data_IF_871757018728
#
_entry.id   IF_871757018728
#
_cell.length_a   1.000
_cell.length_b   1.000
_cell.length_c   1.000
_cell.angle_alpha   90.00
_cell.angle_beta   90.00
_cell.angle_gamma   90.00
#
_symmetry.space_group_name_H-M   'P 1'
#
loop_
_entity.id
_entity.type
_entity.pdbx_description
1 polymer ?
#
# COMPACT_ATOMS: atom_id res chain seq x y z
N UNK A 1 -20.52 -5.33 26.38
CA UNK A 1 -18.78 -5.79 26.73
C UNK A 1 -18.75 -6.50 25.96
N UNK A 2 -19.17 -8.15 25.29
CA UNK A 2 -18.87 -8.78 24.55
C UNK A 2 -18.45 -8.76 23.21
N UNK A 3 -19.36 -7.80 22.66
CA UNK A 3 -18.97 -7.12 21.31
C UNK A 3 -17.70 -6.01 20.92
N UNK A 4 -17.60 -5.87 21.78
CA UNK A 4 -16.12 -4.20 21.99
C UNK A 4 -15.06 -5.75 22.23
N UNK A 5 -15.26 -7.11 22.55
CA UNK A 5 -14.33 -7.75 22.62
C UNK A 5 -13.98 -8.59 21.09
N UNK A 6 -14.88 -8.65 21.04
CA UNK A 6 -15.57 -9.60 19.41
C UNK A 6 -14.18 -8.47 18.22
N UNK A 7 -14.95 -7.36 18.20
CA UNK A 7 -14.17 -6.11 17.39
C UNK A 7 -12.96 -5.93 17.51
N UNK A 8 -11.75 -5.85 19.30
CA UNK A 8 -11.19 -5.60 19.56
C UNK A 8 -10.13 -6.62 19.19
N UNK A 9 -10.45 -8.04 18.94
CA UNK A 9 -9.41 -9.86 18.21
C UNK A 9 -9.73 -9.20 16.57
N UNK A 10 -10.96 -8.97 15.96
CA UNK A 10 -11.10 -8.83 14.96
C UNK A 10 -9.90 -7.18 14.39
N UNK A 11 -9.77 -6.37 14.94
CA UNK A 11 -8.84 -5.25 14.63
C UNK A 11 -7.25 -5.69 14.91
N UNK A 12 -6.95 -6.78 15.95
CA UNK A 12 -5.85 -7.47 15.81
C UNK A 12 -5.11 -8.13 14.61
N UNK A 13 -6.27 -8.95 14.02
CA UNK A 13 -6.09 -9.56 13.16
C UNK A 13 -5.98 -8.82 11.80
N UNK A 14 -7.03 -7.65 11.59
CA UNK A 14 -6.76 -7.35 10.46
C UNK A 14 -5.93 -6.40 10.71
N UNK A 15 -5.02 -5.52 11.84
CA UNK A 15 -3.81 -5.19 11.48
C UNK A 15 -2.90 -6.50 11.30
N UNK A 16 -2.61 -7.36 12.07
CA UNK A 16 -1.79 -8.63 10.95
C UNK A 16 -1.33 -8.93 10.02
N UNK A 17 -2.68 -9.13 9.66
CA UNK A 17 -2.43 -8.99 7.51
C UNK A 17 -2.55 -7.98 7.09
N UNK A 18 -2.56 -7.00 7.85
CA UNK A 18 -2.26 -5.79 6.89
C UNK A 18 -3.61 -5.34 6.08
N UNK A 19 -4.60 -5.62 6.77
CA UNK A 19 -6.01 -5.41 6.30
C UNK A 19 -6.43 -4.08 6.67
N UNK A 20 -5.98 -3.10 6.08
CA UNK A 20 -6.22 -1.45 7.49
C UNK A 20 -7.32 -0.72 6.76
N UNK A 21 -7.94 -1.49 5.29
CA UNK A 21 -9.36 -0.57 5.20
C UNK A 21 -10.06 -1.82 6.30
N UNK A 22 -10.05 -2.88 6.78
CA UNK A 22 -11.02 -3.77 7.63
C UNK A 22 -10.90 -3.16 9.09
N UNK A 23 -9.35 -3.24 9.32
CA UNK A 23 -9.50 -2.14 11.02
C UNK A 23 -10.05 -0.83 10.90
N UNK A 24 -9.85 -0.10 9.65
CA UNK A 24 -10.55 1.25 9.84
C UNK A 24 -12.13 1.11 9.98
N UNK A 25 -12.67 -0.08 9.30
CA UNK A 25 -14.03 0.22 9.28
C UNK A 25 -14.65 -0.49 10.83
N UNK A 26 -13.79 -1.32 11.73
CA UNK A 26 -14.14 -1.78 13.27
C UNK A 26 -13.84 -0.34 14.17
N UNK A 27 -12.88 0.49 13.75
CA UNK A 27 -12.24 1.65 14.36
C UNK A 27 -13.81 2.37 14.24
N UNK A 28 -14.54 2.62 12.87
CA UNK A 28 -15.76 3.16 12.88
C UNK A 28 -16.80 3.07 13.61
N UNK A 29 -17.02 1.09 13.75
CA UNK A 29 -18.11 0.63 14.60
C UNK A 29 -17.38 0.83 15.97
N UNK A 30 -16.50 0.60 16.48
CA UNK A 30 -16.28 1.09 18.28
C UNK A 30 -16.44 2.84 18.16
N UNK A 31 -16.30 3.62 17.23
CA UNK A 31 -17.22 4.88 17.82
C UNK A 31 -18.55 4.88 17.78
N UNK A 32 -18.84 4.37 16.87
CA UNK A 32 -20.60 4.33 16.83
C UNK A 32 -20.88 3.48 18.23
N UNK A 33 -20.24 2.59 18.73
CA UNK A 33 -20.64 2.14 20.29
C UNK A 33 -20.11 2.65 20.84
N UNK A 34 -18.97 3.68 21.11
CA UNK A 34 -18.32 4.48 22.34
C UNK A 34 -19.00 5.66 22.34
N UNK A 35 -20.16 6.41 21.00
CA UNK A 35 -20.84 7.13 21.40
C UNK A 35 -22.53 7.09 21.99
N UNK A 36 -22.51 5.74 22.37
CA UNK A 36 -23.86 5.34 22.46
C UNK A 36 -23.77 4.87 24.38
N UNK A 37 -22.36 5.07 24.57
CA UNK A 37 -21.76 4.06 26.09
C UNK A 37 -21.22 5.36 26.58
N UNK A 38 -20.30 6.57 26.13
CA UNK A 38 -19.60 7.67 26.80
C UNK A 38 -19.74 8.09 28.12
N UNK A 39 -20.34 8.05 28.58
CA UNK A 39 -20.86 8.65 29.96
C UNK A 39 -20.49 7.50 31.18
N UNK A 40 -19.75 6.08 30.48
CA UNK A 40 -19.45 4.92 31.05
C UNK A 40 -18.06 4.08 30.28
N UNK A 41 -17.53 5.42 29.54
CA UNK A 41 -16.15 4.92 28.67
C UNK A 41 -14.85 5.13 30.19
N UNK A 42 -14.11 4.89 29.48
CA UNK A 42 -12.82 5.14 29.87
C UNK A 42 -12.18 6.42 29.49
N UNK A 43 -11.31 7.26 30.27
CA UNK A 43 -11.21 8.78 30.04
C UNK A 43 -10.38 9.18 28.93
N UNK A 44 -9.61 7.82 28.27
CA UNK A 44 -8.76 8.10 27.21
C UNK A 44 -9.69 7.49 25.96
N UNK A 45 -11.09 6.98 25.88
CA UNK A 45 -11.29 6.18 24.94
C UNK A 45 -11.26 6.87 23.45
N UNK A 46 -11.97 7.48 23.49
CA UNK A 46 -12.37 8.76 22.79
C UNK A 46 -11.03 8.95 21.75
N UNK A 47 -10.24 9.39 22.53
CA UNK A 47 -8.31 10.29 22.13
C UNK A 47 -7.82 8.47 21.23
N UNK A 48 -8.43 8.01 22.08
CA UNK A 48 -7.82 6.58 21.65
C UNK A 48 -8.30 6.33 20.08
N UNK A 49 -8.96 6.29 19.85
CA UNK A 49 -10.19 5.85 18.64
C UNK A 49 -10.22 7.23 17.83
N UNK A 50 -9.64 8.01 18.20
CA UNK A 50 -9.41 9.18 17.14
C UNK A 50 -8.55 9.04 16.47
N UNK A 51 -7.34 9.01 17.29
CA UNK A 51 -5.97 8.93 16.88
C UNK A 51 -5.92 7.18 15.51
N UNK A 52 -6.09 6.33 16.40
CA UNK A 52 -6.61 4.84 15.42
C UNK A 52 -7.38 5.12 14.20
N UNK A 53 -8.14 6.01 14.08
CA UNK A 53 -9.06 6.25 12.96
C UNK A 53 -8.11 6.98 11.94
N UNK A 54 -7.55 8.55 12.61
CA UNK A 54 -6.75 9.50 11.56
C UNK A 54 -5.27 8.35 11.06
N UNK A 55 -4.84 7.80 12.01
CA UNK A 55 -3.91 7.05 11.61
C UNK A 55 -4.03 6.02 10.24
N UNK A 56 -5.30 4.87 10.61
CA UNK A 56 -5.69 4.18 9.72
C UNK A 56 -6.06 4.87 8.10
N UNK A 57 -6.57 6.02 8.55
CA UNK A 57 -6.96 7.08 7.41
C UNK A 57 -6.24 7.83 6.22
N UNK A 58 -5.04 8.13 6.99
CA UNK A 58 -3.68 8.33 6.26
C UNK A 58 -2.81 7.13 5.67
N UNK A 59 -2.62 6.39 6.17
CA UNK A 59 -2.14 5.28 5.47
C UNK A 59 -3.14 4.38 4.46
N UNK A 60 -4.49 4.12 4.48
CA UNK A 60 -5.37 3.64 3.55
C UNK A 60 -5.20 4.99 2.32
N UNK A 61 -5.37 6.01 2.72
CA UNK A 61 -5.00 7.48 1.37
C UNK A 61 -4.04 6.98 0.91
N UNK A 62 -2.57 6.64 1.32
CA UNK A 62 -1.24 6.39 0.90
C UNK A 62 -1.22 5.13 -0.04
N UNK A 63 -1.75 4.35 0.51
CA UNK A 63 -2.17 3.32 -0.04
C UNK A 63 -2.89 3.21 -1.53
N UNK A 64 -3.95 4.21 -1.42
CA UNK A 64 -5.11 4.15 -2.33
C UNK A 64 -4.50 4.91 -3.17
N UNK A 65 -3.45 6.20 -3.49
CA UNK A 65 -2.94 6.86 -4.65
C UNK A 65 -2.21 6.15 -4.82
N UNK A 66 -0.93 5.55 -4.14
CA UNK A 66 -0.28 4.83 -4.98
C UNK A 66 -1.03 3.23 -5.75
N UNK A 67 -1.61 2.76 -5.57
CA UNK A 67 -2.61 1.54 -6.90
C UNK A 67 -3.17 2.53 -7.37
N UNK A 68 -3.61 4.00 -7.50
CA UNK A 68 -3.81 4.73 -8.31
C UNK A 68 -2.73 4.33 -9.70
N UNK A 69 -2.08 5.34 -9.46
CA UNK A 69 -0.88 6.07 -10.09
C UNK A 69 -0.18 4.71 -10.40
N UNK A 70 -0.17 3.23 -9.69
CA UNK A 70 0.18 2.36 -10.67
C UNK A 70 -0.33 1.67 -11.55
N UNK A 71 -1.79 1.69 -11.16
CA UNK A 71 -2.77 1.14 -12.28
C UNK A 71 -2.58 2.08 -13.65
N UNK A 72 -2.80 3.12 -13.64
CA UNK A 72 -2.68 4.35 -14.57
C UNK A 72 -1.22 4.35 -15.49
N UNK A 73 0.04 3.89 -14.85
CA UNK A 73 1.54 3.28 -15.43
C UNK A 73 1.33 2.00 -16.30
N UNK A 74 0.96 1.14 -15.73
CA UNK A 74 0.32 -0.21 -15.95
C UNK A 74 -0.76 -0.13 -17.24
N UNK A 75 -1.95 0.42 -17.43
CA UNK A 75 -2.19 0.81 -18.14
C UNK A 75 -1.53 1.61 -19.70
N UNK A 76 -1.13 2.27 -19.21
CA UNK A 76 -0.10 3.57 -20.11
C UNK A 76 0.85 2.40 -20.95
N UNK A 77 1.47 1.43 -20.03
CA UNK A 77 2.28 0.51 -20.53
C UNK A 77 2.01 -0.80 -21.43
N UNK A 78 0.62 -0.73 -21.28
CA UNK A 78 -0.30 -2.17 -22.23
C UNK A 78 -0.96 -1.56 -23.27
N UNK A 79 -1.17 -0.29 -23.20
CA UNK A 79 -1.88 0.75 -24.37
C UNK A 79 -1.08 1.01 -25.74
N UNK A 80 0.25 1.46 -25.00
CA UNK A 80 1.20 2.49 -25.63
C UNK A 80 2.52 1.86 -25.69
N UNK A 81 2.18 1.08 -25.29
CA UNK A 81 4.40 0.78 -24.74
C UNK A 81 5.16 1.54 -24.07
N UNK A 82 6.40 1.34 -23.74
CA UNK A 82 7.34 2.27 -23.59
C UNK A 82 7.58 3.84 -24.14
N UNK A 83 8.03 4.53 -23.45
CA UNK A 83 8.54 5.67 -24.40
C UNK A 83 9.37 5.25 -25.84
N UNK A 84 8.75 5.66 -26.90
CA UNK A 84 9.81 6.12 -28.16
C UNK A 84 10.46 7.40 -28.69
N UNK A 85 9.97 8.22 -27.85
CA UNK A 85 11.17 9.98 -27.85
C UNK A 85 11.40 10.45 -26.96
N UNK A 86 12.10 11.39 -26.50
CA UNK A 86 12.38 12.24 -25.18
C UNK A 86 11.38 12.95 -25.11
N UNK A 87 10.20 13.00 -25.95
CA UNK A 87 8.94 14.29 -25.44
C UNK A 87 8.45 12.94 -24.12
N UNK A 88 7.99 11.88 -25.22
CA UNK A 88 6.88 10.83 -24.23
C UNK A 88 7.55 10.37 -22.73
N UNK A 89 8.93 10.47 -22.61
CA UNK A 89 9.82 10.32 -21.83
C UNK A 89 9.50 11.33 -20.63
N UNK A 90 9.73 12.66 -21.18
CA UNK A 90 9.35 13.82 -20.11
C UNK A 90 8.11 13.85 -19.60
N UNK A 91 7.07 13.59 -20.35
CA UNK A 91 5.86 13.17 -20.25
C UNK A 91 5.52 12.49 -19.42
N UNK A 92 5.79 10.95 -19.38
CA UNK A 92 5.84 10.00 -18.12
C UNK A 92 6.36 10.47 -17.13
N UNK A 93 7.83 11.10 -17.59
CA UNK A 93 8.62 11.23 -16.24
C UNK A 93 7.94 12.45 -15.03
N UNK A 94 7.31 13.13 -15.97
CA UNK A 94 6.02 14.19 -14.82
C UNK A 94 5.47 13.76 -14.28
N UNK A 95 4.53 12.84 -15.11
CA UNK A 95 3.39 12.54 -14.63
C UNK A 95 3.70 11.71 -13.51
N UNK A 96 4.79 10.77 -13.47
CA UNK A 96 4.51 10.40 -12.47
C UNK A 96 5.03 10.74 -11.28
N UNK A 97 6.24 11.34 -11.16
CA UNK A 97 6.69 12.55 -9.86
C UNK A 97 5.60 13.77 -9.36
N UNK A 98 4.97 13.69 -10.68
CA UNK A 98 3.86 14.71 -9.68
C UNK A 98 2.75 13.88 -9.33
N UNK A 99 2.73 12.69 -9.29
CA UNK A 99 1.48 11.90 -8.68
C UNK A 99 1.78 11.08 -7.68
N UNK A 100 3.42 10.83 -7.38
CA UNK A 100 4.27 10.38 -6.79
C UNK A 100 4.04 10.90 -5.43
N UNK A 101 3.01 10.58 -4.18
CA UNK A 101 2.88 11.23 -2.76
C UNK A 101 4.53 10.99 -1.90
N UNK A 102 4.67 12.46 -1.53
CA UNK A 102 6.02 13.17 -1.04
C UNK A 102 5.85 11.84 0.56
N UNK A 103 6.44 11.06 0.06
CA UNK A 103 6.56 10.38 1.70
C UNK A 103 7.83 9.84 2.12
N UNK A 104 8.50 9.03 3.22
CA UNK A 104 9.82 8.99 3.83
C UNK A 104 9.47 7.25 3.81
N UNK A 105 10.29 6.25 2.94
CA UNK A 105 9.94 4.93 2.45
C UNK A 105 10.17 4.02 3.89
N UNK A 106 10.81 5.02 4.69
CA UNK A 106 10.62 3.91 6.08
C UNK A 106 9.51 4.06 6.79
N UNK A 107 8.21 4.90 6.60
CA UNK A 107 7.49 5.05 7.06
C UNK A 107 6.38 4.35 6.91
N UNK A 108 6.41 3.90 5.61
CA UNK A 108 4.98 2.83 4.39
C UNK A 108 5.16 1.74 5.04
N UNK A 109 4.22 1.36 5.43
CA UNK A 109 3.13 -0.19 6.01
C UNK A 109 3.77 -1.03 4.74
N UNK A 110 3.26 -2.27 4.80
CA UNK A 110 3.75 -3.19 3.73
C UNK A 110 3.18 -3.25 2.91
N UNK A 111 1.68 -2.85 2.68
CA UNK A 111 0.62 -2.28 1.30
C UNK A 111 1.26 -1.03 0.80
N UNK A 112 1.29 0.15 1.53
CA UNK A 112 1.81 0.74 0.77
C UNK A 112 3.11 1.15 0.17
N UNK A 113 4.01 0.27 0.77
CA UNK A 113 5.39 -0.37 0.36
C UNK A 113 5.12 -1.39 -0.98
N UNK A 114 4.26 -2.17 -1.20
CA UNK A 114 4.18 -3.16 -1.96
C UNK A 114 3.66 -2.27 -3.35
N UNK A 115 3.05 -1.15 -3.40
CA UNK A 115 2.00 -0.36 -4.67
C UNK A 115 3.50 0.52 -4.91
N UNK A 116 4.14 1.26 -3.96
CA UNK A 116 5.17 1.74 -4.57
C UNK A 116 6.08 1.84 -5.01
N UNK A 117 7.06 -0.10 -4.70
CA UNK A 117 7.59 -0.59 -5.30
C UNK A 117 7.13 -1.02 -6.77
N UNK A 118 5.68 -1.70 -6.84
CA UNK A 118 5.37 -1.86 -8.05
C UNK A 118 4.91 -0.65 -9.26
N UNK A 119 4.60 0.68 -8.58
CA UNK A 119 4.34 1.92 -9.67
C UNK A 119 5.84 2.23 -9.46
N UNK A 120 6.78 2.14 -9.16
CA UNK A 120 8.50 2.18 -9.54
C UNK A 120 8.96 1.20 -10.60
N UNK A 121 7.95 0.34 -10.62
CA UNK A 121 8.54 -0.85 -11.58
C UNK A 121 7.55 -1.03 -12.61
N UNK A 122 6.58 -0.06 -12.85
CA UNK A 122 5.76 -0.03 -14.25
C UNK A 122 6.57 1.49 -14.66
N UNK A 123 6.80 2.36 -13.95
CA UNK A 123 7.77 3.55 -14.17
C UNK A 123 8.66 3.21 -15.15
N UNK A 124 9.46 2.28 -14.65
CA UNK A 124 10.78 1.84 -14.95
C UNK A 124 10.58 1.38 -16.57
N UNK A 125 9.70 0.08 -16.61
CA UNK A 125 9.53 -0.40 -17.98
C UNK A 125 9.07 0.91 -18.95
N UNK A 126 8.08 1.95 -18.06
CA UNK A 126 7.99 2.46 -19.48
C UNK A 126 9.14 3.34 -20.05
N UNK A 127 9.97 4.18 -19.11
CA UNK A 127 11.39 4.82 -19.40
C UNK A 127 12.43 3.97 -19.73
N UNK A 128 12.39 2.38 -19.92
CA UNK A 128 13.62 1.73 -20.35
C UNK A 128 14.51 1.63 -19.38
N UNK A 129 14.50 2.00 -17.93
CA UNK A 129 15.44 1.81 -16.87
C UNK A 129 15.41 0.63 -16.29
N UNK A 130 16.52 -0.45 -17.11
CA UNK A 130 16.58 -1.68 -16.63
C UNK A 130 17.00 -2.11 -15.00
N UNK A 131 18.32 -0.73 -14.77
CA UNK A 131 18.89 -1.06 -13.41
C UNK A 131 17.52 -0.58 -12.08
N UNK A 132 16.86 0.22 -12.94
CA UNK A 132 15.38 0.98 -11.61
C UNK A 132 14.41 -0.04 -11.47
N UNK A 133 14.38 -0.97 -12.56
CA UNK A 133 13.51 -2.46 -12.55
C UNK A 133 14.52 -3.32 -11.58
N UNK A 134 15.05 -3.87 -11.87
CA UNK A 134 16.08 -4.81 -11.05
C UNK A 134 15.69 -4.17 -9.48
N UNK A 135 16.42 -3.23 -8.98
CA UNK A 135 16.37 -2.62 -7.94
C UNK A 135 14.79 -2.44 -7.45
N UNK A 136 13.80 -1.79 -8.02
CA UNK A 136 12.50 -2.39 -7.09
C UNK A 136 11.47 -3.30 -7.57
N UNK A 137 12.48 -4.04 -8.10
CA UNK A 137 11.85 -5.63 -8.40
C UNK A 137 12.51 -6.80 -7.29
N UNK A 138 13.84 -6.53 -6.60
CA UNK A 138 14.18 -6.52 -5.75
C UNK A 138 13.75 -6.41 -4.27
N UNK A 139 13.75 -5.48 -4.10
CA UNK A 139 12.98 -4.62 -2.89
C UNK A 139 11.56 -5.08 -2.90
N UNK A 140 10.69 -5.44 -4.33
CA UNK A 140 9.23 -5.74 -4.15
C UNK A 140 9.61 -7.29 -3.23
N UNK A 141 10.51 -8.60 -3.70
CA UNK A 141 10.44 -9.54 -3.38
C UNK A 141 11.24 -9.76 -1.58
N UNK A 142 12.57 -8.85 -1.63
CA UNK A 142 12.77 -8.90 -0.53
C UNK A 142 11.67 -8.78 0.87
N UNK A 143 10.57 -7.30 0.17
CA UNK A 143 9.60 -7.42 1.90
C UNK A 143 8.38 -8.54 1.91
N UNK A 144 8.72 -9.13 0.74
CA UNK A 144 7.64 -10.57 1.54
C UNK A 144 9.09 -11.66 2.00
N UNK A 145 10.26 -11.83 2.12
CA UNK A 145 11.06 -12.44 2.28
C UNK A 145 11.54 -11.68 4.07
N UNK A 146 11.68 -10.71 4.33
CA UNK A 146 11.52 -10.08 5.84
C UNK A 146 9.93 -10.21 6.46
N UNK A 147 8.85 -10.84 5.70
CA UNK A 147 7.81 -10.82 6.30
C UNK A 147 7.01 -11.83 5.73
N UNK A 148 7.39 -13.21 5.78
CA UNK A 148 7.10 -14.50 5.19
C UNK A 148 5.59 -15.16 5.50
N UNK A 149 5.01 -14.58 6.66
CA UNK A 149 3.44 -14.63 6.51
C UNK A 149 2.98 -14.28 5.57
N UNK A 150 3.25 -13.15 4.59
CA UNK A 150 2.65 -11.91 3.90
C UNK A 150 2.50 -13.04 2.60
N UNK A 151 3.76 -13.56 2.54
CA UNK A 151 3.91 -14.56 1.45
C UNK A 151 2.46 -15.22 0.84
N UNK A 152 1.64 -16.59 2.24
CA UNK A 152 0.35 -16.98 2.20
C UNK A 152 -0.81 -16.20 1.80
N UNK A 153 -1.17 -14.86 2.68
CA UNK A 153 -1.64 -13.98 2.55
C UNK A 153 -1.96 -13.65 0.72
N UNK A 154 -0.70 -12.98 0.22
CA UNK A 154 -0.76 -12.14 -0.79
C UNK A 154 0.09 -13.45 -1.90
N UNK A 155 0.08 -14.72 -2.04
CA UNK A 155 0.61 -15.28 -2.83
C UNK A 155 1.06 -14.79 -4.33
N UNK A 156 -0.16 -14.50 -5.28
CA UNK A 156 -0.05 -13.72 -6.42
C UNK A 156 0.89 -12.55 -6.51
N UNK A 157 0.52 -11.52 -5.60
CA UNK A 157 2.04 -10.61 -5.78
C UNK A 157 3.24 -10.86 -5.46
N UNK A 158 3.42 -11.68 -4.67
CA UNK A 158 4.71 -12.54 -4.22
C UNK A 158 5.47 -12.95 -5.65
N UNK A 159 4.63 -14.06 -5.74
CA UNK A 159 4.83 -14.47 -7.38
C UNK A 159 5.04 -13.59 -8.74
N UNK A 160 4.59 -12.48 -8.39
CA UNK A 160 4.85 -11.27 -9.93
C UNK A 160 5.73 -10.46 -9.54
N UNK A 161 6.45 -10.24 -8.36
CA UNK A 161 7.37 -9.93 -8.12
C UNK A 161 8.77 -10.09 -8.23
N UNK A 162 8.81 -11.79 -7.94
CA UNK A 162 9.78 -12.87 -8.60
C UNK A 162 9.34 -12.82 -10.24
N UNK A 163 8.75 -12.37 -11.08
CA UNK A 163 8.36 -12.86 -12.03
C UNK A 163 9.18 -11.41 -13.03
N UNK A 164 8.65 -9.95 -12.43
CA UNK A 164 9.80 -9.16 -12.61
C UNK A 164 11.05 -9.09 -12.53
N UNK A 165 11.58 -9.37 -11.23
CA UNK A 165 12.90 -9.64 -10.88
C UNK A 165 13.35 -10.42 -12.09
N UNK A 166 12.87 -12.07 -12.40
CA UNK A 166 13.62 -12.27 -13.52
C UNK A 166 13.66 -11.81 -14.61
N UNK A 167 12.79 -10.82 -14.77
CA UNK A 167 12.93 -9.95 -16.15
C UNK A 167 13.39 -8.90 -16.38
N UNK A 168 14.01 -8.68 -15.35
CA UNK A 168 14.86 -7.66 -15.05
C UNK A 168 16.41 -7.89 -15.21
N UNK A 169 16.70 -9.24 -15.26
CA UNK A 169 18.10 -10.35 -15.32
C UNK A 169 18.45 -10.70 -16.39
N UNK A 170 17.48 -10.71 -17.69
CA UNK A 170 17.69 -10.91 -19.14
C UNK A 170 18.11 -9.89 -20.10
#
# INVERSE_FOLDING_TARGET
KQSLKVLERAKLLANKHEEKYVAYEIVELEKVIESQYITRSLSNRTETLIGESESLRAQNNLATQLSNLSLQLYERLIKAGYAKSDQEFREITQFFYENLPKTENEQLGFREKLWFYKAHVWYSFLTQDFLSTYRYSSKWVEMFEESPAMISIHPVFYLKGINYLMESLV
#
